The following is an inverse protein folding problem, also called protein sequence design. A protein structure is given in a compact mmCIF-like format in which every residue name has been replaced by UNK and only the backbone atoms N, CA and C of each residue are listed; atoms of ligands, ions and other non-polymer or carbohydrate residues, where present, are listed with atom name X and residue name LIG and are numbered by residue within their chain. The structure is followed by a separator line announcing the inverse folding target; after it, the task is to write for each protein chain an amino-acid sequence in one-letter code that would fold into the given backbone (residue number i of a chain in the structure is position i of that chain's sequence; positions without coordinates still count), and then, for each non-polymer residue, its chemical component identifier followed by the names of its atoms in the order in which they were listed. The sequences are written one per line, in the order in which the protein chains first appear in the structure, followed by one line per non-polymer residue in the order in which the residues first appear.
data_IF_402237719029
#
_entry.id   IF_402237719029
#
_cell.length_a   1.000
_cell.length_b   1.000
_cell.length_c   1.000
_cell.angle_alpha   90.00
_cell.angle_beta   90.00
_cell.angle_gamma   90.00
#
_symmetry.space_group_name_H-M   'P 1'
#
loop_
_entity.id
_entity.type
_entity.pdbx_description
1 polymer ?
#
# COMPACT_ATOMS: atom_id res chain seq x y z
N UNK A 1 -1.78 -16.70 -10.90
CA UNK A 1 -2.15 -15.44 -11.29
C UNK A 1 -0.42 -14.62 -10.97
N UNK A 2 -0.13 -13.31 -12.06
CA UNK A 2 0.90 -12.87 -11.89
C UNK A 2 1.05 -11.69 -10.53
N UNK A 3 1.83 -11.32 -10.20
CA UNK A 3 2.06 -9.82 -9.08
C UNK A 3 0.96 -8.63 -10.20
N UNK A 4 1.26 -8.59 -11.18
CA UNK A 4 1.26 -7.41 -12.31
C UNK A 4 -0.22 -7.64 -12.32
N UNK A 5 -0.95 -8.32 -12.09
CA UNK A 5 -2.79 -8.48 -12.22
C UNK A 5 -3.05 -8.49 -11.10
N UNK A 6 -2.14 -8.11 -10.04
CA UNK A 6 -3.08 -7.99 -8.36
C UNK A 6 -3.22 -6.95 -8.47
N UNK A 7 -4.43 -6.09 -8.63
CA UNK A 7 -5.19 -4.67 -8.19
C UNK A 7 -5.45 -4.38 -7.12
N UNK A 8 -5.30 -3.47 -6.52
CA UNK A 8 -5.75 -3.11 -5.10
C UNK A 8 -7.35 -3.41 -4.93
N UNK A 9 -7.87 -3.19 -5.86
CA UNK A 9 -9.27 -3.58 -5.40
C UNK A 9 -9.68 -5.10 -5.48
N UNK A 10 -8.85 -5.59 -6.26
CA UNK A 10 -9.25 -7.27 -6.82
C UNK A 10 -8.36 -8.06 -5.30
N UNK A 11 -7.34 -7.23 -4.45
CA UNK A 11 -6.68 -7.79 -3.30
C UNK A 11 -7.85 -7.46 -2.31
N UNK A 12 -8.18 -6.50 -2.13
CA UNK A 12 -9.37 -6.17 -1.39
C UNK A 12 -10.04 -6.67 -1.29
N UNK A 13 -11.07 -7.40 -2.63
CA UNK A 13 -12.35 -8.27 -2.73
C UNK A 13 -11.25 -9.78 -2.28
N UNK A 14 -10.67 -10.49 -2.09
CA UNK A 14 -10.46 -11.61 -1.39
C UNK A 14 -10.60 -11.83 -0.25
N UNK A 15 -11.24 -13.52 0.01
CA UNK A 15 -11.59 -13.84 1.08
C UNK A 15 -10.23 -13.92 2.02
N UNK A 16 -10.53 -14.08 3.25
CA UNK A 16 -8.84 -14.48 3.91
C UNK A 16 -8.31 -15.77 3.57
N UNK A 17 -8.76 -16.77 2.80
CA UNK A 17 -7.98 -18.09 2.40
C UNK A 17 -7.58 -17.43 1.04
N UNK A 18 -8.63 -17.15 0.22
CA UNK A 18 -7.43 -16.57 -1.17
C UNK A 18 -6.41 -15.41 -1.24
N UNK A 19 -6.54 -14.77 -0.16
CA UNK A 19 -5.90 -13.53 0.38
C UNK A 19 -4.18 -14.04 0.89
N UNK A 20 -4.36 -15.14 1.98
CA UNK A 20 -3.56 -16.20 2.36
C UNK A 20 -2.75 -16.88 1.30
N UNK A 21 -3.34 -17.86 0.64
CA UNK A 21 -2.77 -18.78 -0.75
C UNK A 21 -2.42 -18.16 -1.36
N UNK A 22 -2.50 -16.53 -1.75
CA UNK A 22 -2.13 -15.70 -2.44
C UNK A 22 -0.84 -15.08 -1.87
N UNK A 23 -0.71 -14.95 -0.63
CA UNK A 23 0.60 -14.15 0.01
C UNK A 23 1.55 -15.55 0.39
N UNK A 24 1.23 -16.66 0.23
CA UNK A 24 1.94 -17.78 0.54
C UNK A 24 2.80 -18.27 -0.69
N UNK A 25 2.20 -17.99 -2.21
CA UNK A 25 2.60 -18.20 -3.01
C UNK A 25 3.73 -17.26 -3.50
N UNK A 26 3.85 -15.73 -3.26
CA UNK A 26 4.41 -14.83 -3.44
C UNK A 26 5.71 -15.02 -2.49
N UNK A 27 5.40 -15.53 -1.50
CA UNK A 27 6.55 -16.17 0.13
C UNK A 27 7.65 -16.83 -0.98
N UNK A 28 6.68 -17.69 -1.44
CA UNK A 28 7.46 -18.85 -1.96
C UNK A 28 8.41 -18.35 -3.46
N UNK A 29 7.66 -17.69 -3.96
CA UNK A 29 8.06 -17.26 -5.49
C UNK A 29 9.20 -16.05 -5.53
N UNK A 30 9.12 -15.58 -3.89
CA UNK A 30 10.62 -14.49 -4.23
C UNK A 30 11.74 -15.02 -3.27
N UNK A 31 11.43 -16.10 -2.42
CA UNK A 31 12.15 -16.62 -1.27
C UNK A 31 12.23 -15.92 -0.23
N UNK A 32 10.89 -15.33 0.53
CA UNK A 32 10.82 -14.68 1.96
C UNK A 32 9.35 -15.30 2.31
N UNK A 33 10.09 -14.76 3.74
CA UNK A 33 8.54 -15.40 4.60
C UNK A 33 7.32 -14.57 4.87
N UNK A 34 6.52 -15.02 4.81
CA UNK A 34 5.26 -14.96 5.06
C UNK A 34 5.11 -14.44 6.95
N UNK A 35 5.15 -13.05 7.33
CA UNK A 35 4.92 -12.96 8.90
C UNK A 35 3.73 -12.48 8.87
N UNK A 36 2.68 -11.61 8.19
CA UNK A 36 1.37 -12.15 8.89
C UNK A 36 0.23 -11.18 7.72
N UNK A 37 -0.90 -11.49 7.61
CA UNK A 37 -1.82 -11.19 6.74
C UNK A 37 -2.88 -10.73 8.05
N UNK A 38 -2.68 -9.28 7.70
CA UNK A 38 -3.71 -8.40 8.47
C UNK A 38 -4.44 -7.31 7.74
N UNK A 39 -5.73 -6.95 8.92
CA UNK A 39 -6.41 -5.77 8.27
C UNK A 39 -5.94 -4.24 8.85
N UNK A 40 -5.42 -3.50 8.21
CA UNK A 40 -5.26 -2.17 8.96
C UNK A 40 -5.90 -1.23 8.72
N UNK A 41 -5.81 0.31 9.62
CA UNK A 41 -6.69 1.21 8.76
C UNK A 41 -5.58 2.33 8.61
N UNK A 42 -6.24 3.13 7.24
CA UNK A 42 -5.36 4.35 6.74
C UNK A 42 -5.93 5.29 5.93
N UNK A 43 -6.20 6.10 6.10
CA UNK A 43 -6.97 7.70 5.91
C UNK A 43 -8.44 7.30 5.82
N UNK A 44 -8.84 6.33 7.45
CA UNK A 44 -9.87 6.40 6.86
C UNK A 44 -10.29 5.24 6.65
N UNK A 45 -9.64 4.34 5.93
CA UNK A 45 -10.21 3.37 4.96
C UNK A 45 -9.42 1.94 5.50
N UNK A 46 -9.99 0.79 5.73
CA UNK A 46 -9.80 -0.45 6.13
C UNK A 46 -9.21 -1.05 4.77
N UNK A 47 -7.36 -1.42 5.13
CA UNK A 47 -7.52 -2.28 4.09
C UNK A 47 -6.27 -3.42 4.42
N UNK A 48 -6.45 -4.55 3.86
CA UNK A 48 -5.53 -5.61 3.75
C UNK A 48 -3.84 -5.82 3.70
N UNK A 49 -3.24 -6.46 4.38
CA UNK A 49 -2.15 -5.86 4.37
C UNK A 49 -1.35 -7.22 4.50
N UNK A 50 0.05 -7.73 3.84
CA UNK A 50 0.38 -8.90 3.95
C UNK A 50 2.11 -8.15 4.18
N UNK A 51 2.74 -8.59 5.23
CA UNK A 51 3.87 -8.59 5.34
C UNK A 51 4.47 -10.06 4.69
N UNK A 52 6.60 -9.58 4.52
CA UNK A 52 7.27 -10.49 4.06
C UNK A 52 9.08 -9.64 4.88
N UNK A 53 9.18 -10.68 5.41
CA UNK A 53 10.70 -11.24 5.58
C UNK A 53 11.50 -11.74 4.61
N UNK A 54 12.40 -10.87 3.95
CA UNK A 54 13.58 -11.60 3.24
C UNK A 54 15.13 -10.91 3.39
N UNK A 55 15.91 -11.27 4.00
CA UNK A 55 17.75 -10.85 3.67
C UNK A 55 17.47 -9.87 4.88
N UNK A 56 16.91 -9.64 5.79
CA UNK A 56 17.16 -8.99 7.07
C UNK A 56 16.19 -8.15 7.14
N UNK A 57 14.95 -8.11 5.80
CA UNK A 57 14.11 -6.21 5.68
C UNK A 57 12.96 -7.25 5.85
N UNK A 58 11.64 -5.89 6.38
CA UNK A 58 10.38 -6.32 5.94
C UNK A 58 9.74 -5.61 4.97
N UNK A 59 9.14 -6.35 4.00
CA UNK A 59 8.15 -5.53 2.93
C UNK A 59 6.97 -5.82 3.31
N UNK A 60 6.54 -5.10 2.73
CA UNK A 60 4.71 -4.71 2.48
C UNK A 60 4.05 -5.41 1.30
N UNK A 61 3.38 -6.06 0.37
CA UNK A 61 2.99 -6.08 -0.46
C UNK A 61 2.28 -4.76 -0.99
N UNK A 62 2.38 -4.46 -1.75
CA UNK A 62 1.70 -3.24 -2.95
C UNK A 62 1.18 -3.78 -3.86
N UNK A 63 -0.29 -4.07 -3.63
CA UNK A 63 -0.75 -4.11 -5.07
C UNK A 63 -0.61 -4.02 -6.06
N UNK A 64 -0.65 -4.23 -7.68
CA UNK A 64 -0.28 -3.18 -8.72
C UNK A 64 -1.73 -2.55 -8.93
N UNK A 65 -1.82 -2.12 -10.35
CA UNK A 65 -2.99 -1.48 -11.15
C UNK A 65 -2.44 -0.40 -12.28
N UNK A 66 -3.32 -0.10 -12.88
CA UNK A 66 -2.82 1.17 -13.85
C UNK A 66 -3.51 1.97 -12.74
N UNK A 67 -2.15 3.09 -12.02
CA UNK A 67 -2.04 4.14 -11.19
C UNK A 67 -2.60 5.26 -12.01
N UNK A 68 -3.53 5.70 -11.73
CA UNK A 68 -3.89 7.27 -12.64
C UNK A 68 -3.46 7.95 -11.74
N UNK A 69 -1.79 8.45 -12.37
CA UNK A 69 -1.37 9.70 -11.46
C UNK A 69 -2.11 11.12 -11.91
N UNK A 70 -2.51 12.14 -10.55
CA UNK A 70 -3.07 13.10 -10.87
C UNK A 70 -3.34 13.71 -9.61
N UNK A 71 -2.84 14.70 -9.49
CA UNK A 71 -3.15 16.17 -8.53
C UNK A 71 -4.48 16.35 -8.90
N UNK A 72 -5.56 15.92 -7.64
CA UNK A 72 -7.01 16.57 -7.22
C UNK A 72 -7.20 17.30 -6.18
N UNK A 73 -7.02 18.60 -6.56
CA UNK A 73 -7.03 19.74 -6.09
C UNK A 73 -8.22 19.82 -4.81
N UNK A 74 -9.09 19.14 -5.27
CA UNK A 74 -10.45 19.05 -4.57
C UNK A 74 -10.35 18.34 -3.04
N UNK A 75 -9.52 16.83 -3.99
CA UNK A 75 -9.26 16.03 -2.64
C UNK A 75 -7.90 16.18 -1.76
N UNK A 76 -6.70 17.03 -2.38
CA UNK A 76 -6.16 17.24 -1.10
C UNK A 76 -6.02 18.38 0.18
N UNK A 77 -6.11 17.75 0.99
CA UNK A 77 -6.43 18.71 2.21
C UNK A 77 -4.49 18.08 2.99
N UNK A 78 -3.92 19.23 2.84
CA UNK A 78 -2.54 19.65 3.56
C UNK A 78 -2.46 19.27 4.99
N UNK A 79 -1.73 19.06 5.93
CA UNK A 79 -1.76 18.83 7.06
C UNK A 79 -1.16 20.27 7.22
N UNK A 80 -1.48 20.64 8.20
CA UNK A 80 -1.25 22.22 9.44
C UNK A 80 0.05 22.41 9.25
N UNK A 81 1.15 21.17 9.24
CA UNK A 81 2.79 21.25 9.30
C UNK A 81 3.15 21.91 7.65
N UNK A 82 2.00 21.26 6.83
CA UNK A 82 2.58 21.42 5.00
C UNK A 82 1.92 23.02 4.84
N UNK A 83 1.26 23.20 5.28
CA UNK A 83 0.38 24.63 5.30
C UNK A 83 1.54 25.38 5.76
N UNK A 84 2.04 25.26 6.66
CA UNK A 84 2.89 26.67 7.65
C UNK A 84 4.26 26.58 6.41
N UNK A 85 4.88 25.29 6.46
CA UNK A 85 6.16 24.60 5.16
C UNK A 85 5.95 25.71 3.98
N UNK A 86 4.44 26.02 3.09
CA UNK A 86 4.19 26.36 1.97
C UNK A 86 4.05 27.79 2.24
N UNK A 87 3.81 28.34 3.73
CA UNK A 87 3.49 29.80 4.02
C UNK A 87 5.21 30.19 3.96
N UNK A 88 5.88 29.55 5.25
CA UNK A 88 7.49 30.19 5.26
C UNK A 88 7.89 30.63 3.60
N UNK A 89 7.84 29.03 2.57
CA UNK A 89 8.24 29.19 1.45
C UNK A 89 7.68 30.80 0.63
N UNK A 90 6.69 30.59 0.73
CA UNK A 90 6.69 32.19 0.31
C UNK A 90 6.22 33.44 0.47
N UNK A 91 7.29 33.64 1.35
CA UNK A 91 7.57 34.85 1.91
C UNK A 91 9.13 34.45 2.07
N UNK A 92 10.01 33.95 1.24
CA UNK A 92 11.28 33.90 0.83
C UNK A 92 11.50 34.18 -0.31
N UNK A 93 10.47 34.12 -1.08
CA UNK A 93 10.38 34.86 -2.49
C UNK A 93 9.90 36.15 -3.00
#
# INVERSE_FOLDING_TARGET
MSLADLTAARWAGLDDHQALAHAERLAEQFSADLLCLEDADYAGRRLRRALFHRDGITYALVPGGEVRIGFDPACFTPSPQQGLDIADRLRQR
#
